data_IF_726014663247
#
_entry.id   IF_726014663247
#
_cell.length_a   1.000
_cell.length_b   1.000
_cell.length_c   1.000
_cell.angle_alpha   90.00
_cell.angle_beta   90.00
_cell.angle_gamma   90.00
#
_symmetry.space_group_name_H-M   'P 1'
#
loop_
_entity.id
_entity.type
_entity.pdbx_description
1 polymer ?
#
# COMPACT_ATOMS: atom_id res chain seq x y z
N UNK A 1 33.99 -8.12 19.37
CA UNK A 1 32.95 -7.44 17.96
C UNK A 1 31.40 -7.48 18.08
N UNK A 2 31.21 -6.20 17.92
CA UNK A 2 29.78 -5.81 17.80
C UNK A 2 29.44 -6.57 16.34
N UNK A 3 28.98 -7.40 16.13
CA UNK A 3 28.19 -8.05 15.53
C UNK A 3 27.18 -7.21 14.62
N UNK A 4 27.57 -6.73 13.37
CA UNK A 4 26.63 -5.44 12.84
C UNK A 4 25.45 -6.03 12.69
N UNK A 5 23.89 -5.53 13.29
CA UNK A 5 22.71 -6.00 12.87
C UNK A 5 22.06 -6.15 11.96
N UNK A 6 22.64 -4.97 10.91
CA UNK A 6 21.92 -5.01 9.62
C UNK A 6 22.80 -5.05 8.64
N UNK A 7 22.54 -5.10 7.31
CA UNK A 7 23.54 -4.83 6.04
C UNK A 7 22.95 -3.46 5.59
N UNK A 8 24.06 -2.71 4.44
CA UNK A 8 23.71 -1.95 3.59
C UNK A 8 23.76 -2.29 1.98
N UNK A 9 22.65 -2.20 1.54
CA UNK A 9 22.18 -2.18 0.37
C UNK A 9 21.66 -0.72 -0.13
N UNK A 10 22.59 -0.34 -1.69
CA UNK A 10 22.67 0.54 -2.13
C UNK A 10 22.42 1.49 -1.22
N UNK A 11 23.29 2.11 -0.33
CA UNK A 11 23.57 3.14 0.80
C UNK A 11 22.71 3.37 1.76
N UNK A 12 21.43 2.04 1.80
CA UNK A 12 20.30 2.44 2.34
C UNK A 12 20.63 0.86 3.26
N UNK A 13 20.51 1.22 5.07
CA UNK A 13 20.38 0.31 6.12
C UNK A 13 19.08 -0.85 6.33
N UNK A 14 18.99 -2.14 5.72
CA UNK A 14 18.44 -2.68 6.73
C UNK A 14 18.56 -3.51 7.70
N UNK A 15 17.96 -4.01 8.68
CA UNK A 15 18.20 -4.64 10.08
C UNK A 15 17.76 -5.68 9.71
N UNK A 16 18.57 -7.38 10.40
CA UNK A 16 18.34 -8.19 10.33
C UNK A 16 17.15 -8.57 10.86
N UNK A 17 17.00 -8.09 11.95
CA UNK A 17 15.38 -8.18 12.00
C UNK A 17 14.21 -7.70 11.47
N UNK A 18 14.10 -6.41 10.67
CA UNK A 18 13.23 -6.33 9.93
C UNK A 18 13.07 -6.90 8.22
N UNK A 19 14.39 -7.69 7.69
CA UNK A 19 14.38 -8.39 7.22
C UNK A 19 13.69 -9.87 7.45
N UNK A 20 14.23 -10.15 8.43
CA UNK A 20 13.40 -11.64 8.78
C UNK A 20 12.09 -11.79 9.10
N UNK A 21 11.48 -10.60 9.79
CA UNK A 21 10.04 -10.05 9.94
C UNK A 21 9.32 -10.28 8.21
N UNK A 22 10.06 -9.63 7.27
CA UNK A 22 9.45 -9.52 6.08
C UNK A 22 10.01 -10.14 5.33
N UNK A 23 10.41 -11.49 5.55
CA UNK A 23 10.63 -12.78 4.65
C UNK A 23 9.77 -12.93 3.42
N UNK A 24 9.94 -12.90 2.30
CA UNK A 24 8.91 -12.66 1.34
C UNK A 24 8.50 -14.54 0.58
N UNK A 25 9.25 -15.70 1.11
CA UNK A 25 9.33 -17.13 0.90
C UNK A 25 7.59 -17.31 1.52
N UNK A 26 6.67 -18.31 0.59
CA UNK A 26 5.76 -19.18 1.11
C UNK A 26 5.20 -19.55 2.29
N UNK A 27 6.45 -19.88 3.16
CA UNK A 27 6.76 -19.91 4.03
C UNK A 27 6.33 -19.36 5.39
N UNK A 28 6.87 -17.91 5.17
CA UNK A 28 6.74 -17.13 6.05
C UNK A 28 5.20 -15.86 5.75
N UNK A 29 4.49 -15.88 4.47
CA UNK A 29 3.71 -14.89 3.72
C UNK A 29 3.28 -15.92 2.77
N UNK A 30 1.64 -15.84 3.38
CA UNK A 30 0.52 -16.59 2.63
C UNK A 30 0.85 -16.01 0.68
N UNK A 31 1.05 -16.99 -0.18
CA UNK A 31 1.37 -16.55 -1.84
C UNK A 31 -0.13 -16.07 -2.41
N UNK A 32 -1.23 -15.64 -1.65
CA UNK A 32 -2.39 -15.49 -2.33
C UNK A 32 -3.06 -14.11 -1.48
N UNK A 33 -3.20 -14.36 -0.62
CA UNK A 33 -3.82 -13.10 0.55
C UNK A 33 -2.58 -12.29 1.12
N UNK A 34 -0.87 -12.18 0.64
CA UNK A 34 0.27 -11.74 1.59
C UNK A 34 0.42 -11.64 3.01
N UNK A 35 -0.86 -12.63 3.44
CA UNK A 35 -0.60 -12.63 5.07
C UNK A 35 0.58 -13.31 5.74
N UNK A 36 1.18 -12.65 6.47
CA UNK A 36 2.12 -13.17 7.93
C UNK A 36 2.15 -14.37 8.22
N UNK A 37 2.67 -15.30 7.46
CA UNK A 37 2.68 -16.49 8.68
C UNK A 37 3.31 -16.91 9.86
N UNK A 38 4.97 -16.02 9.56
CA UNK A 38 5.86 -15.72 10.83
C UNK A 38 5.49 -15.07 11.42
N UNK A 39 5.63 -15.54 12.60
CA UNK A 39 5.57 -14.34 13.47
C UNK A 39 7.13 -14.15 14.14
N UNK A 40 8.08 -12.94 14.08
CA UNK A 40 9.07 -12.79 14.41
C UNK A 40 8.82 -12.96 15.94
N UNK A 41 7.80 -12.54 16.80
CA UNK A 41 8.18 -12.11 18.42
C UNK A 41 7.74 -13.17 18.80
N UNK A 42 8.11 -14.94 18.36
CA UNK A 42 7.95 -15.77 18.74
C UNK A 42 9.53 -16.31 18.90
N UNK A 43 10.13 -15.55 17.95
CA UNK A 43 11.80 -16.29 17.81
C UNK A 43 12.49 -15.99 19.35
N UNK A 44 13.35 -16.67 19.42
CA UNK A 44 13.71 -17.37 20.93
C UNK A 44 15.22 -16.20 20.75
N UNK A 45 15.73 -15.92 20.00
CA UNK A 45 16.95 -15.02 19.47
C UNK A 45 16.44 -14.15 18.52
N UNK A 46 17.16 -12.46 18.47
CA UNK A 46 17.48 -11.89 17.12
C UNK A 46 18.09 -13.08 15.83
N UNK A 47 17.05 -13.02 14.60
CA UNK A 47 17.88 -13.30 13.58
C UNK A 47 19.01 -13.27 13.31
N UNK A 48 20.24 -14.12 13.00
CA UNK A 48 21.65 -14.13 12.72
C UNK A 48 21.70 -14.70 11.23
N UNK A 49 22.12 -14.03 10.75
CA UNK A 49 22.53 -14.32 9.08
C UNK A 49 24.12 -15.31 9.20
N UNK A 50 24.02 -15.93 8.48
CA UNK A 50 24.92 -17.06 8.09
C UNK A 50 25.78 -16.74 7.19
N UNK A 51 25.16 -16.01 5.52
CA UNK A 51 25.34 -15.71 4.57
C UNK A 51 24.43 -14.62 4.38
N UNK A 52 25.20 -14.14 3.32
CA UNK A 52 24.22 -13.13 2.77
C UNK A 52 25.22 -12.61 1.46
N UNK A 53 24.39 -12.33 0.08
CA UNK A 53 24.58 -12.27 -0.85
C UNK A 53 23.95 -11.61 -2.12
N UNK A 54 24.73 -10.50 -2.35
CA UNK A 54 23.43 -9.76 -3.35
C UNK A 54 23.94 -10.20 -4.64
N UNK A 55 23.90 -10.53 -5.29
CA UNK A 55 23.84 -10.93 -7.01
C UNK A 55 22.40 -10.80 -7.73
N UNK A 56 22.45 -10.33 -8.97
CA UNK A 56 21.35 -10.31 -10.00
C UNK A 56 20.36 -9.93 -9.19
N UNK A 57 20.37 -8.60 -9.51
CA UNK A 57 19.11 -7.23 -8.79
C UNK A 57 18.43 -8.33 -7.30
N UNK A 58 19.05 -8.89 -6.66
CA UNK A 58 18.42 -9.66 -5.58
C UNK A 58 19.29 -9.56 -4.53
N UNK A 59 18.89 -9.63 -2.88
CA UNK A 59 19.63 -9.92 -1.95
C UNK A 59 19.39 -11.10 -1.09
N UNK A 60 19.97 -12.49 -1.49
CA UNK A 60 19.55 -13.53 -0.72
C UNK A 60 20.75 -13.72 0.61
N UNK A 61 19.65 -14.07 1.57
CA UNK A 61 20.41 -14.17 3.23
C UNK A 61 20.02 -15.76 3.31
N UNK A 62 21.00 -16.50 4.17
CA UNK A 62 20.02 -17.24 4.70
C UNK A 62 21.08 -17.20 6.01
N UNK A 63 19.73 -17.72 6.92
CA UNK A 63 19.76 -17.64 8.31
C UNK A 63 20.53 -18.86 9.44
N UNK A 64 20.58 -18.38 10.75
CA UNK A 64 21.01 -19.39 11.37
C UNK A 64 19.67 -19.88 12.64
N UNK A 65 18.88 -20.95 11.80
CA UNK A 65 17.69 -20.95 12.13
C UNK A 65 17.93 -22.97 11.97
N UNK A 66 16.91 -23.66 12.53
CA UNK A 66 16.77 -24.68 12.57
C UNK A 66 15.13 -24.94 12.42
N UNK A 67 14.84 -25.70 10.96
CA UNK A 67 15.37 -26.01 9.82
C UNK A 67 15.76 -24.75 9.35
N UNK A 68 17.13 -24.44 8.52
CA UNK A 68 17.93 -23.75 7.49
C UNK A 68 16.33 -22.85 7.24
N UNK A 69 16.31 -21.35 7.20
CA UNK A 69 15.73 -20.81 6.39
C UNK A 69 16.63 -19.65 5.70
N UNK A 70 16.10 -19.06 4.21
CA UNK A 70 16.25 -18.39 3.39
C UNK A 70 15.66 -17.69 3.21
N UNK A 71 15.73 -16.34 2.88
CA UNK A 71 15.01 -15.24 2.47
C UNK A 71 15.56 -14.69 1.30
N UNK A 72 15.11 -14.22 0.06
CA UNK A 72 15.41 -13.46 -0.98
C UNK A 72 14.69 -12.35 -1.54
N UNK A 73 14.70 -11.11 -1.45
CA UNK A 73 14.64 -9.86 -1.57
C UNK A 73 15.19 -9.49 -2.77
N UNK A 74 13.90 -9.02 -4.09
CA UNK A 74 14.28 -7.74 -4.52
C UNK A 74 15.09 -6.49 -4.23
N UNK A 75 16.08 -6.01 -4.98
CA UNK A 75 16.50 -4.82 -4.66
C UNK A 75 15.49 -3.65 -4.84
N UNK A 76 14.73 -3.69 -6.20
CA UNK A 76 13.55 -2.54 -6.17
C UNK A 76 12.42 -3.06 -5.15
N UNK A 77 12.44 -4.20 -4.39
CA UNK A 77 11.39 -4.32 -3.48
C UNK A 77 12.13 -3.61 -2.38
N UNK A 78 13.56 -4.22 -1.75
CA UNK A 78 14.29 -3.55 -0.82
C UNK A 78 14.08 -1.66 -0.66
N UNK A 79 14.33 -0.77 -2.03
CA UNK A 79 14.43 0.09 -2.61
C UNK A 79 13.11 0.69 -2.12
N UNK A 80 12.07 0.29 -2.53
CA UNK A 80 10.50 0.50 -2.39
C UNK A 80 10.20 0.55 -0.97
N UNK A 81 11.00 -0.25 0.43
CA UNK A 81 10.64 0.26 1.66
C UNK A 81 11.54 0.43 2.03
N UNK A 82 12.86 1.17 2.03
CA UNK A 82 13.69 1.95 2.75
C UNK A 82 12.81 2.75 3.69
N UNK A 83 13.51 2.81 4.65
CA UNK A 83 13.14 3.10 6.49
C UNK A 83 13.58 4.46 6.42
N UNK A 84 12.84 5.36 5.27
CA UNK A 84 13.71 6.80 5.62
C UNK A 84 12.32 7.19 7.05
N UNK A 85 12.83 7.12 8.36
CA UNK A 85 12.06 7.38 9.26
C UNK A 85 11.92 8.99 9.04
N UNK A 86 12.47 10.02 8.52
CA UNK A 86 12.42 11.32 8.11
C UNK A 86 11.68 11.60 6.80
N UNK A 87 10.75 10.67 6.14
CA UNK A 87 9.87 10.56 5.25
C UNK A 87 8.39 10.97 5.55
N UNK A 88 8.03 11.40 5.60
CA UNK A 88 6.26 11.57 5.48
C UNK A 88 5.74 10.52 5.05
N UNK A 89 5.12 9.77 5.20
CA UNK A 89 4.45 8.56 4.85
C UNK A 89 3.85 8.92 3.70
N UNK A 90 4.34 8.95 2.67
CA UNK A 90 3.52 9.99 1.59
C UNK A 90 2.47 8.56 0.96
N UNK A 91 1.25 8.78 1.67
CA UNK A 91 0.46 8.79 0.95
C UNK A 91 0.30 8.96 -0.79
N UNK A 92 0.64 7.96 -1.44
CA UNK A 92 1.17 7.85 -2.75
C UNK A 92 0.30 8.79 -3.52
N UNK A 93 -0.82 9.11 -3.12
CA UNK A 93 -2.17 10.03 -3.21
C UNK A 93 -1.42 11.16 -2.41
N UNK A 94 -1.02 12.45 -3.08
CA UNK A 94 -1.22 13.78 -2.99
C UNK A 94 -2.62 14.53 -2.70
N UNK A 95 -3.02 14.78 -0.92
CA UNK A 95 -3.89 14.86 -0.83
C UNK A 95 -3.60 16.69 -1.08
N UNK A 96 -4.45 17.20 -1.42
CA UNK A 96 -4.46 18.94 -2.71
C UNK A 96 -5.59 19.83 -1.41
N UNK A 97 -5.31 20.67 -0.61
CA UNK A 97 -6.34 21.75 0.31
C UNK A 97 -6.82 22.68 -1.01
N UNK A 98 -7.92 22.88 -0.83
CA UNK A 98 -8.85 23.75 -1.41
C UNK A 98 -9.27 24.62 -0.53
N UNK A 99 -9.50 26.20 -1.35
CA UNK A 99 -10.64 26.96 -0.86
C UNK A 99 -11.39 27.45 -1.87
N UNK A 100 -12.42 28.54 -2.15
CA UNK A 100 -13.47 29.02 -2.84
C UNK A 100 -12.58 29.31 -4.11
N UNK A 101 -11.37 30.24 -3.78
CA UNK A 101 -10.71 30.60 -5.16
C UNK A 101 -10.18 29.97 -5.49
N UNK A 102 -9.31 28.47 -5.23
CA UNK A 102 -8.64 26.85 -5.64
C UNK A 102 -9.76 26.47 -6.93
N UNK A 103 -11.40 26.40 -6.15
CA UNK A 103 -12.26 25.25 -6.84
C UNK A 103 -12.92 26.58 -7.81
N UNK A 104 -12.52 27.50 -7.51
CA UNK A 104 -12.96 28.94 -8.82
C UNK A 104 -11.81 29.13 -9.94
N UNK A 105 -10.55 29.10 -10.11
CA UNK A 105 -9.61 28.63 -10.50
C UNK A 105 -9.10 27.32 -11.44
N UNK A 106 -9.81 25.77 -10.99
CA UNK A 106 -9.43 24.52 -11.60
C UNK A 106 -10.65 24.66 -11.84
N UNK A 107 -11.79 25.22 -12.50
CA UNK A 107 -12.95 24.43 -12.52
C UNK A 107 -13.36 23.36 -12.48
N UNK A 108 -13.86 23.12 -11.09
CA UNK A 108 -14.14 21.81 -10.19
C UNK A 108 -14.59 21.21 -11.44
N UNK A 109 -13.62 20.36 -12.12
CA UNK A 109 -14.17 19.74 -13.25
C UNK A 109 -15.35 18.44 -13.55
N UNK A 110 -16.25 18.45 -13.52
CA UNK A 110 -17.23 18.03 -13.73
C UNK A 110 -16.80 16.79 -15.19
N UNK A 111 -17.17 15.40 -14.53
CA UNK A 111 -17.22 14.29 -15.62
C UNK A 111 -18.26 13.88 -15.74
N UNK A 112 -18.59 13.50 -17.02
CA UNK A 112 -19.67 12.83 -17.59
C UNK A 112 -19.80 11.42 -17.26
N UNK A 113 -20.58 10.96 -16.43
CA UNK A 113 -20.15 9.15 -16.09
C UNK A 113 -20.10 8.28 -17.34
N UNK A 114 -20.78 9.08 -18.51
CA UNK A 114 -20.70 7.79 -19.53
C UNK A 114 -19.98 8.25 -20.13
N UNK A 115 -18.93 9.51 -20.38
CA UNK A 115 -17.82 9.49 -21.34
C UNK A 115 -16.89 9.68 -20.81
N UNK A 116 -16.49 9.48 -19.55
CA UNK A 116 -14.90 9.57 -18.27
C UNK A 116 -14.48 8.59 -17.96
N UNK A 117 -13.35 8.30 -18.41
CA UNK A 117 -12.87 7.13 -17.51
C UNK A 117 -13.09 7.30 -15.90
N UNK A 118 -12.86 5.72 -15.32
CA UNK A 118 -13.16 5.88 -14.11
C UNK A 118 -11.91 6.12 -13.10
N UNK A 119 -10.62 6.14 -14.12
CA UNK A 119 -9.42 6.80 -12.98
C UNK A 119 -9.44 8.02 -13.00
N UNK A 120 -10.45 8.40 -13.68
CA UNK A 120 -9.66 10.17 -13.88
C UNK A 120 -10.48 10.55 -12.73
N UNK A 121 -11.84 10.94 -12.83
CA UNK A 121 -12.62 10.46 -11.10
C UNK A 121 -12.54 10.50 -10.04
N UNK A 122 -12.16 8.86 -9.92
CA UNK A 122 -11.54 8.45 -8.84
C UNK A 122 -10.34 9.19 -8.29
N UNK A 123 -9.05 9.52 -9.31
CA UNK A 123 -8.10 10.44 -8.91
C UNK A 123 -8.15 11.36 -8.06
N UNK A 124 -9.31 12.26 -8.98
CA UNK A 124 -9.73 13.41 -8.18
C UNK A 124 -10.57 13.59 -7.10
N UNK A 125 -11.12 12.46 -6.68
CA UNK A 125 -12.05 12.10 -5.50
C UNK A 125 -10.90 11.64 -3.99
N UNK A 126 -9.98 11.25 -4.92
CA UNK A 126 -8.69 10.89 -4.20
C UNK A 126 -7.91 12.25 -3.63
N UNK A 127 -7.72 12.85 -4.56
CA UNK A 127 -6.89 13.80 -4.39
C UNK A 127 -7.11 15.19 -4.11
N UNK A 128 -8.46 15.36 -4.15
CA UNK A 128 -9.34 16.98 -3.44
C UNK A 128 -10.63 15.89 -2.70
N UNK A 129 -10.75 15.11 -2.48
CA UNK A 129 -11.73 14.69 -1.29
C UNK A 129 -12.93 14.33 -1.67
N UNK A 130 -13.20 14.81 -3.07
CA UNK A 130 -14.74 14.86 -3.95
C UNK A 130 -14.60 14.93 -5.27
N UNK A 131 -15.68 14.72 -6.05
CA UNK A 131 -15.15 14.71 -7.56
C UNK A 131 -17.38 15.01 -7.93
N UNK A 132 -17.51 15.50 -9.24
CA UNK A 132 -18.71 15.66 -9.32
C UNK A 132 -18.83 14.87 -10.67
N UNK A 133 -20.20 14.24 -10.27
CA UNK A 133 -20.25 13.03 -11.80
C UNK A 133 -21.46 13.99 -12.37
N UNK A 134 -21.63 13.75 -13.73
CA UNK A 134 -23.09 14.30 -14.37
C UNK A 134 -23.41 13.16 -15.15
N UNK A 135 -24.77 13.35 -15.63
CA UNK A 135 -25.76 12.19 -16.32
C UNK A 135 -25.86 10.97 -15.95
N UNK A 136 -25.68 10.78 -14.63
CA UNK A 136 -26.22 9.17 -14.29
C UNK A 136 -28.22 9.45 -14.52
N UNK A 137 -28.31 8.28 -15.09
CA UNK A 137 -29.91 8.60 -15.75
C UNK A 137 -30.79 7.96 -14.88
N UNK A 138 -30.10 7.16 -13.98
CA UNK A 138 -31.25 6.57 -12.50
C UNK A 138 -30.67 6.04 -11.62
N UNK A 139 -31.28 5.61 -10.64
CA UNK A 139 -31.26 5.23 -9.09
C UNK A 139 -30.64 3.46 -9.03
N UNK A 140 -31.05 2.99 -10.34
CA UNK A 140 -29.85 2.10 -10.29
C UNK A 140 -28.60 2.26 -10.97
N UNK A 141 -28.45 3.16 -11.98
CA UNK A 141 -27.04 3.30 -11.99
C UNK A 141 -26.27 3.77 -11.45
N UNK A 142 -26.79 4.82 -10.16
CA UNK A 142 -26.13 5.27 -8.93
C UNK A 142 -25.70 4.00 -7.80
N UNK A 143 -26.44 3.18 -7.93
CA UNK A 143 -26.56 1.59 -7.13
C UNK A 143 -25.01 1.34 -7.40
N UNK A 144 -24.94 1.08 -9.12
CA UNK A 144 -24.12 0.29 -9.40
C UNK A 144 -22.75 1.15 -9.24
N UNK A 145 -22.82 2.17 -9.37
CA UNK A 145 -21.37 3.11 -9.22
C UNK A 145 -20.91 2.74 -7.94
N UNK A 146 -21.63 2.92 -6.83
CA UNK A 146 -20.85 3.24 -5.24
C UNK A 146 -21.10 1.67 -5.23
N UNK A 147 -21.66 0.74 -5.28
CA UNK A 147 -21.35 -0.87 -5.16
C UNK A 147 -20.08 -0.96 -6.20
N UNK A 148 -19.75 -0.46 -6.79
CA UNK A 148 -18.12 -0.26 -7.84
C UNK A 148 -17.22 -0.04 -7.13
N UNK A 149 -17.29 1.09 -6.05
CA UNK A 149 -16.45 1.67 -5.09
C UNK A 149 -16.62 0.63 -3.71
N UNK A 150 -17.72 0.11 -3.37
CA UNK A 150 -17.51 -0.58 -2.24
C UNK A 150 -18.74 -1.05 -1.92
N UNK A 151 -19.34 -1.74 -0.50
CA UNK A 151 -20.59 -2.03 -0.22
C UNK A 151 -21.12 -0.59 0.05
N UNK A 152 -22.53 -0.05 -0.03
CA UNK A 152 -23.35 0.67 0.63
C UNK A 152 -23.63 0.25 2.19
N UNK A 153 -23.32 1.43 2.80
CA UNK A 153 -23.64 1.14 4.20
C UNK A 153 -25.02 1.48 4.20
N UNK A 154 -25.91 0.64 4.77
CA UNK A 154 -27.56 0.65 5.02
C UNK A 154 -27.51 0.62 6.32
N UNK A 155 -28.18 2.03 6.60
CA UNK A 155 -28.60 2.55 7.64
C UNK A 155 -30.37 2.25 8.00
N UNK A 156 -30.73 2.74 9.79
CA UNK A 156 -32.08 2.78 10.01
C UNK A 156 -32.71 3.83 8.84
N UNK A 157 -32.02 4.54 8.15
CA UNK A 157 -32.57 5.54 7.04
C UNK A 157 -32.83 4.74 5.93
N UNK A 158 -32.79 3.47 5.56
CA UNK A 158 -32.25 2.89 4.06
C UNK A 158 -31.54 2.77 3.87
N UNK A 159 -31.11 1.84 2.52
CA UNK A 159 -30.14 1.93 1.63
C UNK A 159 -30.49 4.16 0.74
N UNK A 160 -30.92 4.09 0.51
CA UNK A 160 -31.07 5.26 -0.04
C UNK A 160 -32.27 5.97 0.46
N UNK A 161 -31.78 7.18 0.76
CA UNK A 161 -32.75 8.36 1.02
C UNK A 161 -33.39 9.31 -0.02
N UNK A 162 -34.67 9.95 0.09
CA UNK A 162 -35.39 11.27 -1.11
C UNK A 162 -34.59 12.08 0.01
N UNK A 163 -33.91 12.65 -0.56
CA UNK A 163 -33.56 14.21 0.13
C UNK A 163 -34.69 15.40 -0.81
N UNK A 164 -35.48 15.86 -0.19
CA UNK A 164 -36.32 16.92 -0.73
C UNK A 164 -35.97 18.64 -0.41
#
# INVERSE_FOLDING_TARGET
MQEENFITVNGNRFHYMWLRDNCLCPECRDPNSFQKIYDISEAQSPPKPVSVVEEDDKLTITWQEQPIHQSVFPISWLMAHVNELDTPVQSSRKIILWNKADLQKERTVRHDFHNCDSDVWVNQLFSLGFTILENIQSTKELESLVCSLGPIYETYYGRFIPVK
#
